data_IF_078378671963
#
_entry.id   IF_078378671963
#
_cell.length_a   1.000
_cell.length_b   1.000
_cell.length_c   1.000
_cell.angle_alpha   90.00
_cell.angle_beta   90.00
_cell.angle_gamma   90.00
#
_symmetry.space_group_name_H-M   'P 1'
#
loop_
_entity.id
_entity.type
_entity.pdbx_description
1 polymer ?
#
# COMPACT_ATOMS: atom_id res chain seq x y z
N UNK A 1 -11.06 -19.96 26.88
CA UNK A 1 -10.73 -19.07 25.33
C UNK A 1 -9.18 -18.79 25.33
N UNK A 2 -8.49 -19.24 24.62
CA UNK A 2 -7.32 -19.31 24.65
C UNK A 2 -7.16 -17.76 23.81
N UNK A 3 -6.45 -16.59 24.72
CA UNK A 3 -6.06 -15.23 24.87
C UNK A 3 -5.11 -15.69 23.93
N UNK A 4 -5.11 -15.90 22.34
CA UNK A 4 -4.03 -16.09 22.38
C UNK A 4 -3.67 -13.99 21.57
N UNK A 5 -2.35 -13.83 22.24
CA UNK A 5 -1.85 -12.44 21.65
C UNK A 5 -1.06 -12.95 20.41
N UNK A 6 -2.26 -13.10 19.60
CA UNK A 6 -1.62 -12.61 18.36
C UNK A 6 -0.66 -11.51 18.10
N UNK A 7 0.62 -12.17 17.65
CA UNK A 7 1.82 -10.60 17.70
C UNK A 7 1.01 -10.20 16.30
N UNK A 8 1.68 -8.46 16.29
CA UNK A 8 1.08 -8.04 15.55
C UNK A 8 2.01 -8.33 14.16
N UNK A 9 1.19 -8.78 13.22
CA UNK A 9 1.64 -8.90 11.72
C UNK A 9 1.52 -10.27 11.40
N UNK A 10 0.64 -11.46 12.21
CA UNK A 10 0.80 -12.39 11.69
C UNK A 10 -0.13 -13.27 10.65
N UNK A 11 -0.53 -12.23 9.46
CA UNK A 11 -1.40 -13.27 8.03
C UNK A 11 -1.09 -13.15 6.91
N UNK A 12 -0.98 -14.32 6.53
CA UNK A 12 -0.72 -14.07 4.93
C UNK A 12 -1.94 -13.47 4.25
N UNK A 13 -1.60 -12.36 4.08
CA UNK A 13 -1.99 -11.10 2.66
C UNK A 13 -1.52 -10.81 1.62
N UNK A 14 -0.78 -11.69 1.17
CA UNK A 14 0.12 -11.19 -0.15
C UNK A 14 1.21 -12.52 -0.42
N UNK A 15 1.08 -11.93 -1.96
CA UNK A 15 2.85 -12.83 -2.38
C UNK A 15 4.13 -12.30 -2.71
N UNK A 16 5.31 -12.43 -2.12
CA UNK A 16 6.08 -11.71 -3.07
C UNK A 16 6.69 -12.60 -4.09
N UNK A 17 7.47 -11.72 -5.13
CA UNK A 17 7.75 -12.24 -6.24
C UNK A 17 8.92 -12.50 -6.45
N UNK A 18 9.82 -12.96 -6.87
CA UNK A 18 11.54 -13.27 -6.71
C UNK A 18 12.01 -12.88 -8.49
N UNK A 19 13.04 -12.33 -8.41
CA UNK A 19 13.67 -12.31 -9.54
C UNK A 19 13.79 -14.20 -10.92
N UNK A 20 14.11 -14.62 -9.73
CA UNK A 20 13.63 -15.88 -10.49
C UNK A 20 12.49 -16.53 -10.78
N UNK A 21 11.45 -16.14 -10.83
CA UNK A 21 9.70 -16.15 -10.73
C UNK A 21 9.26 -17.24 -9.99
N UNK A 22 9.61 -17.27 -8.55
CA UNK A 22 9.67 -18.01 -7.42
C UNK A 22 8.03 -17.10 -6.85
N UNK A 23 7.10 -17.82 -6.86
CA UNK A 23 5.78 -16.67 -6.00
C UNK A 23 5.67 -17.47 -4.80
N UNK A 24 5.72 -16.57 -3.38
CA UNK A 24 5.86 -17.09 -2.13
C UNK A 24 5.19 -16.31 -1.23
N UNK A 25 3.97 -17.03 -0.87
CA UNK A 25 3.42 -16.68 0.43
C UNK A 25 3.56 -15.77 1.19
N UNK A 26 3.14 -15.21 1.50
CA UNK A 26 4.11 -13.44 2.65
C UNK A 26 2.82 -13.45 3.72
N UNK A 27 3.53 -13.74 5.21
CA UNK A 27 3.16 -13.67 6.21
C UNK A 27 3.26 -12.31 6.94
N UNK A 28 2.29 -11.36 6.43
CA UNK A 28 2.44 -9.66 7.35
C UNK A 28 1.57 -9.14 7.11
N UNK A 29 0.86 -8.29 8.23
CA UNK A 29 0.14 -7.41 8.52
C UNK A 29 0.03 -6.26 9.39
N UNK A 30 0.06 -5.28 9.17
CA UNK A 30 0.05 -4.21 9.93
C UNK A 30 -1.13 -4.09 10.52
N UNK A 31 -1.49 -4.56 11.66
CA UNK A 31 -2.87 -4.77 12.58
C UNK A 31 -3.63 -3.91 12.67
N UNK A 32 -3.22 -2.68 12.89
CA UNK A 32 -3.63 -1.05 13.04
C UNK A 32 -4.75 -0.42 12.03
N UNK A 33 -3.88 -0.98 10.42
CA UNK A 33 -4.61 -0.74 9.36
C UNK A 33 -5.55 -1.99 9.13
N UNK A 34 -5.79 -3.03 9.91
CA UNK A 34 -7.46 -3.79 9.79
C UNK A 34 -8.23 -3.75 10.93
N UNK A 35 -9.78 -3.19 9.96
CA UNK A 35 -10.68 -2.80 10.81
C UNK A 35 -11.28 -4.37 11.57
N UNK A 36 -11.28 -4.13 13.10
CA UNK A 36 -11.81 -5.68 13.57
C UNK A 36 -13.67 -6.37 13.26
N UNK A 37 -14.27 -5.40 12.32
CA UNK A 37 -15.37 -6.11 11.39
C UNK A 37 -15.39 -4.86 10.25
N UNK A 38 -16.43 -5.72 9.25
CA UNK A 38 -16.74 -5.22 7.94
C UNK A 38 -17.27 -3.19 8.26
N UNK A 39 -16.41 -2.29 7.52
CA UNK A 39 -17.16 -1.00 7.97
C UNK A 39 -17.23 -0.38 6.66
N UNK A 40 -18.10 1.09 6.66
CA UNK A 40 -18.17 1.79 5.23
C UNK A 40 -16.71 2.25 4.87
N UNK A 41 -15.46 1.96 4.84
CA UNK A 41 -14.83 2.53 4.47
C UNK A 41 -13.44 1.27 4.16
N UNK A 42 -12.56 2.18 3.44
CA UNK A 42 -11.47 0.93 3.23
C UNK A 42 -10.24 1.56 3.91
N UNK A 43 -9.41 0.98 4.26
CA UNK A 43 -8.33 1.34 4.82
C UNK A 43 -6.81 1.26 4.06
N UNK A 44 -6.42 2.06 3.54
CA UNK A 44 -5.21 1.84 2.79
C UNK A 44 -4.25 2.07 3.51
N UNK A 45 -2.99 0.91 4.04
CA UNK A 45 -1.80 1.45 4.57
C UNK A 45 -0.56 0.93 3.74
N UNK A 46 0.13 2.41 3.80
CA UNK A 46 1.32 2.99 2.54
C UNK A 46 2.24 2.46 3.36
N UNK A 47 3.26 1.62 3.12
CA UNK A 47 5.11 1.24 3.21
C UNK A 47 5.63 1.75 2.72
N UNK A 48 6.31 2.83 2.74
CA UNK A 48 7.45 3.41 2.00
C UNK A 48 8.91 2.97 2.23
N UNK A 49 9.63 2.87 1.19
CA UNK A 49 10.81 2.30 1.34
C UNK A 49 12.05 3.11 1.91
N UNK A 50 12.96 2.85 2.84
CA UNK A 50 14.26 3.27 3.45
C UNK A 50 15.16 2.68 2.77
N UNK A 51 16.66 4.30 2.55
CA UNK A 51 18.13 3.47 2.19
C UNK A 51 19.11 5.09 2.21
N UNK A 52 20.15 4.83 2.66
CA UNK A 52 21.22 5.42 3.36
C UNK A 52 21.21 6.74 2.68
N UNK A 53 21.00 6.91 1.05
CA UNK A 53 21.20 8.07 0.20
C UNK A 53 19.55 8.30 -0.89
N UNK A 54 18.76 7.53 -0.41
CA UNK A 54 17.38 7.68 -1.74
C UNK A 54 16.05 8.02 -0.76
N UNK A 55 15.81 9.51 -0.81
CA UNK A 55 14.48 9.66 -0.84
C UNK A 55 13.15 9.19 -1.21
N UNK A 56 12.54 8.31 -0.41
CA UNK A 56 11.85 7.35 -0.62
C UNK A 56 10.40 8.35 -0.15
N UNK A 57 10.46 9.26 0.54
CA UNK A 57 9.53 10.28 0.70
C UNK A 57 9.58 10.78 -0.53
N UNK A 58 7.85 11.17 -0.47
CA UNK A 58 7.66 12.43 -1.44
C UNK A 58 6.20 12.82 -0.66
N UNK A 59 5.62 13.37 -1.71
CA UNK A 59 4.20 13.61 -1.85
C UNK A 59 3.08 13.19 -1.41
N UNK A 60 2.37 13.51 -0.64
CA UNK A 60 0.91 12.23 -0.14
C UNK A 60 0.34 11.71 -1.44
N UNK A 61 0.42 10.27 -1.73
CA UNK A 61 -0.06 10.07 -2.80
C UNK A 61 -1.83 9.84 -3.12
N UNK A 62 -2.28 10.34 -4.65
CA UNK A 62 -4.12 10.19 -4.44
C UNK A 62 -4.42 8.72 -4.29
N UNK A 63 -4.81 8.40 -3.90
CA UNK A 63 -5.72 6.88 -3.73
C UNK A 63 -7.01 6.74 -3.90
N UNK A 64 -7.39 6.18 -5.16
CA UNK A 64 -9.19 5.26 -5.58
C UNK A 64 -9.05 4.18 -5.35
N UNK A 65 -10.79 3.85 -5.10
CA UNK A 65 -11.19 2.48 -4.62
C UNK A 65 -12.24 2.75 -6.01
N UNK A 66 -12.40 1.21 -6.41
CA UNK A 66 -13.36 0.74 -7.73
C UNK A 66 -13.31 -0.16 -7.12
N UNK A 67 -15.21 -0.66 -7.82
CA UNK A 67 -15.38 -2.21 -7.66
C UNK A 67 -15.24 -2.99 -9.15
N UNK A 68 -15.75 -3.89 -9.39
CA UNK A 68 -15.48 -4.91 -10.70
C UNK A 68 -16.02 -4.22 -11.32
N UNK A 69 -17.63 -3.42 -11.62
CA UNK A 69 -17.73 -2.60 -12.41
C UNK A 69 -16.75 -1.64 -13.18
N UNK A 70 -16.05 -0.86 -12.16
CA UNK A 70 -15.26 0.15 -12.83
C UNK A 70 -15.86 1.44 -12.06
N UNK A 71 -16.70 1.21 -10.89
CA UNK A 71 -17.11 2.81 -10.74
C UNK A 71 -16.54 2.95 -9.34
N UNK A 72 -16.13 3.94 -9.24
CA UNK A 72 -15.41 4.50 -8.02
C UNK A 72 -16.29 4.49 -6.72
N UNK A 73 -15.69 3.69 -5.98
CA UNK A 73 -16.26 3.71 -4.46
C UNK A 73 -16.10 4.86 -3.44
N UNK A 74 -14.59 5.35 -3.67
CA UNK A 74 -14.46 6.58 -2.48
C UNK A 74 -12.97 6.87 -3.40
N UNK A 75 -12.29 7.88 -2.46
CA UNK A 75 -10.99 8.47 -2.93
C UNK A 75 -10.45 9.42 -1.61
N UNK A 76 -9.41 9.51 -1.61
CA UNK A 76 -8.50 9.96 -1.16
C UNK A 76 -7.87 10.93 -1.54
N UNK A 77 -8.64 12.34 -1.83
CA UNK A 77 -7.94 13.54 -3.11
C UNK A 77 -6.90 14.37 -1.48
N UNK A 78 -5.74 14.52 -2.79
CA UNK A 78 -4.87 15.51 -2.05
C UNK A 78 -4.94 16.96 -2.57
N UNK A 79 -5.43 18.18 -2.06
CA UNK A 79 -5.55 19.45 -2.28
C UNK A 79 -4.10 19.81 -2.97
N UNK A 80 -3.23 19.68 -1.64
CA UNK A 80 -1.80 20.62 -1.96
C UNK A 80 -0.56 19.71 -1.89
N UNK A 81 0.30 19.78 -2.41
CA UNK A 81 1.45 18.78 -2.22
C UNK A 81 2.48 19.26 -0.86
N UNK A 82 2.15 19.93 0.11
CA UNK A 82 2.77 20.53 1.01
C UNK A 82 2.76 19.03 2.21
N UNK A 83 2.01 18.26 2.55
CA UNK A 83 1.71 17.59 3.20
C UNK A 83 2.76 15.93 2.37
N UNK A 84 4.21 15.62 2.90
CA UNK A 84 4.79 14.52 2.77
C UNK A 84 4.42 12.70 3.27
N UNK A 85 4.45 12.06 2.74
CA UNK A 85 4.11 10.49 3.02
C UNK A 85 5.38 10.09 4.16
N UNK A 86 5.36 10.45 5.23
CA UNK A 86 6.66 9.65 6.31
C UNK A 86 6.91 8.72 6.04
N UNK A 87 8.75 8.50 5.70
CA UNK A 87 9.77 7.72 5.96
C UNK A 87 9.37 7.42 7.39
N UNK A 88 8.66 6.49 7.92
CA UNK A 88 8.73 5.95 9.51
C UNK A 88 8.11 4.46 9.80
N UNK A 89 9.06 3.62 10.76
CA UNK A 89 8.48 2.17 10.76
C UNK A 89 6.99 1.90 11.54
N UNK A 90 6.62 3.37 12.12
CA UNK A 90 5.69 3.33 12.62
C UNK A 90 4.35 3.68 11.69
N UNK A 91 3.91 2.73 11.44
CA UNK A 91 2.68 2.64 10.15
C UNK A 91 1.83 3.49 10.40
N UNK A 92 1.58 3.78 11.55
CA UNK A 92 0.24 4.36 11.91
C UNK A 92 -0.65 5.46 11.07
N UNK A 93 0.27 6.30 11.04
CA UNK A 93 -0.15 7.69 10.40
C UNK A 93 0.13 7.41 8.68
N UNK A 94 0.60 6.45 8.25
CA UNK A 94 0.30 6.22 6.87
C UNK A 94 -0.89 5.25 6.57
N UNK A 95 -1.76 5.24 7.35
CA UNK A 95 -3.58 4.59 7.72
C UNK A 95 -4.31 5.62 6.85
N UNK A 96 -4.85 5.27 5.44
CA UNK A 96 -5.64 5.92 4.98
C UNK A 96 -7.19 5.78 5.05
N UNK A 97 -7.81 6.29 5.93
CA UNK A 97 -9.42 5.99 6.22
C UNK A 97 -10.30 6.39 4.96
N UNK A 98 -10.27 5.73 3.60
CA UNK A 98 -10.87 6.29 2.57
C UNK A 98 -12.89 5.90 2.87
N UNK A 99 -13.47 6.82 3.19
CA UNK A 99 -14.93 6.87 3.18
C UNK A 99 -15.40 6.41 1.55
N UNK A 100 -16.72 5.38 1.90
CA UNK A 100 -17.10 5.09 0.53
C UNK A 100 -18.34 5.77 0.32
N UNK A 101 -18.04 6.70 -0.13
CA UNK A 101 -19.29 7.73 -0.38
C UNK A 101 -19.58 8.05 -1.95
N UNK A 102 -18.77 7.47 -2.85
CA UNK A 102 -19.19 7.47 -4.51
C UNK A 102 -19.73 6.48 -4.99
N UNK A 103 -20.30 5.04 -4.43
CA UNK A 103 -21.01 4.76 -4.88
C UNK A 103 -22.54 4.38 -3.54
N UNK A 104 -23.20 3.69 -4.51
CA UNK A 104 -24.57 3.18 -3.66
C UNK A 104 -24.16 2.10 -2.46
N UNK A 105 -23.78 1.47 -2.73
CA UNK A 105 -23.43 0.74 -1.52
C UNK A 105 -21.89 0.98 -0.76
N UNK A 106 -22.48 1.42 0.47
CA UNK A 106 -21.78 2.45 1.29
C UNK A 106 -20.93 0.87 2.03
N UNK A 107 -21.07 -0.12 1.57
CA UNK A 107 -20.69 -1.45 2.34
C UNK A 107 -20.27 -2.39 1.26
N UNK A 108 -19.81 -1.97 -0.18
CA UNK A 108 -18.95 -2.59 -1.17
C UNK A 108 -17.40 -2.93 -0.91
N UNK A 109 -17.36 -4.23 -1.47
CA UNK A 109 -15.77 -5.11 -1.34
C UNK A 109 -15.08 -4.39 -2.26
N UNK A 110 -13.94 -3.26 -2.14
CA UNK A 110 -13.18 -3.16 -2.83
C UNK A 110 -12.40 -4.03 -4.07
N UNK A 111 -12.20 -3.93 -5.30
CA UNK A 111 -11.58 -4.68 -6.09
C UNK A 111 -10.91 -4.55 -7.02
N UNK A 112 -10.76 -2.99 -6.75
CA UNK A 112 -8.93 -2.22 -7.59
C UNK A 112 -8.92 -0.87 -6.54
N UNK A 113 -7.25 -0.81 -6.26
CA UNK A 113 -7.18 0.26 -5.62
C UNK A 113 -6.04 1.15 -6.29
N UNK A 114 -6.47 2.47 -7.19
CA UNK A 114 -5.67 3.19 -7.71
C UNK A 114 -4.69 4.35 -6.76
N UNK A 115 -3.41 4.01 -6.88
CA UNK A 115 -2.12 4.60 -6.12
C UNK A 115 -1.53 5.62 -7.27
N UNK A 116 -1.86 7.00 -7.36
CA UNK A 116 -1.38 7.71 -8.24
C UNK A 116 0.14 9.07 -7.62
N UNK A 117 0.24 9.38 -8.10
CA UNK A 117 1.07 10.56 -7.65
C UNK A 117 1.07 11.86 -8.94
N UNK A 118 0.47 12.49 -8.50
CA UNK A 118 0.48 13.99 -9.25
C UNK A 118 1.68 15.15 -9.50
N UNK A 119 1.92 14.97 -8.34
CA UNK A 119 3.34 16.15 -8.13
C UNK A 119 4.38 15.26 -8.40
N UNK A 120 5.62 15.71 -8.74
CA UNK A 120 6.78 15.73 -9.41
C UNK A 120 7.62 15.04 -8.20
N UNK A 121 7.11 15.08 -7.05
CA UNK A 121 8.05 14.57 -5.84
C UNK A 121 7.99 13.02 -6.20
N UNK A 122 8.64 12.33 -6.28
CA UNK A 122 8.84 10.88 -6.16
C UNK A 122 8.95 10.09 -4.90
N UNK A 123 7.56 9.49 -4.73
CA UNK A 123 7.76 8.35 -3.86
C UNK A 123 7.98 7.29 -4.03
N UNK A 124 8.21 6.22 -2.78
CA UNK A 124 8.76 5.07 -3.37
C UNK A 124 8.55 4.00 -2.41
N UNK A 125 7.01 3.21 -2.85
CA UNK A 125 6.66 2.36 -2.28
C UNK A 125 7.47 1.23 -2.49
N UNK A 126 7.24 -0.18 -0.64
CA UNK A 126 7.28 -0.75 -1.20
C UNK A 126 6.16 -1.92 -0.46
N UNK A 127 5.23 -1.53 0.18
CA UNK A 127 3.98 -2.69 0.29
C UNK A 127 2.55 -1.54 0.28
N UNK A 128 1.64 -2.25 0.04
CA UNK A 128 0.23 -1.84 0.57
C UNK A 128 -0.72 -2.46 1.09
N UNK A 129 -1.08 -2.34 2.33
CA UNK A 129 -2.30 -2.72 2.70
C UNK A 129 -3.27 -2.36 2.48
N UNK A 130 -4.27 -3.27 1.99
CA UNK A 130 -6.02 -2.70 1.67
C UNK A 130 -6.56 -3.44 2.85
N UNK A 131 -7.74 -2.93 4.01
CA UNK A 131 -8.70 -3.91 4.13
C UNK A 131 -10.10 -3.24 4.41
N UNK A 132 -11.27 -3.28 4.78
CA UNK A 132 -11.90 -2.90 5.27
C UNK A 132 -13.16 -3.94 5.94
N UNK A 133 -12.03 -4.99 6.59
CA UNK A 133 -12.55 -6.23 7.73
C UNK A 133 -13.43 -7.12 7.06
N UNK A 134 -13.69 -6.97 5.55
CA UNK A 134 -14.42 -8.30 5.27
C UNK A 134 -13.03 -8.83 3.98
N UNK A 135 -12.32 -8.23 3.79
CA UNK A 135 -11.43 -8.20 2.45
C UNK A 135 -10.28 -7.36 3.19
N UNK A 136 -8.96 -8.37 3.33
CA UNK A 136 -7.68 -8.02 3.60
C UNK A 136 -6.21 -8.27 2.86
N UNK A 137 -5.62 -7.67 1.99
CA UNK A 137 -4.66 -7.93 1.50
C UNK A 137 -3.42 -7.28 1.08
N UNK A 138 -2.53 -7.54 0.84
CA UNK A 138 -1.27 -6.78 0.69
C UNK A 138 -0.45 -6.80 -0.58
N UNK A 139 -0.07 -6.13 -1.19
CA UNK A 139 0.54 -5.85 -2.27
C UNK A 139 1.54 -5.89 -1.75
N UNK A 140 2.83 -5.96 -2.55
CA UNK A 140 4.94 -5.62 -2.23
C UNK A 140 5.03 -5.18 -3.45
N UNK A 141 6.01 -4.39 -3.54
CA UNK A 141 7.10 -3.70 -4.90
C UNK A 141 7.56 -4.79 -5.47
N UNK A 142 7.89 -6.00 -4.91
CA UNK A 142 8.54 -7.31 -5.67
C UNK A 142 7.46 -7.75 -7.06
N UNK A 143 6.16 -7.33 -6.78
CA UNK A 143 5.32 -7.52 -7.71
C UNK A 143 5.35 -6.48 -9.40
N UNK A 144 5.58 -5.42 -8.72
CA UNK A 144 5.73 -4.49 -9.49
C UNK A 144 7.14 -4.77 -10.27
N UNK A 145 7.89 -5.09 -9.37
CA UNK A 145 9.55 -5.08 -10.07
C UNK A 145 9.37 -6.04 -11.29
N UNK A 146 8.59 -7.49 -10.49
CA UNK A 146 8.96 -8.36 -11.67
C UNK A 146 7.84 -7.91 -13.07
N UNK A 147 7.35 -6.89 -12.61
CA UNK A 147 6.32 -5.85 -14.16
C UNK A 147 6.94 -4.95 -14.88
N UNK A 148 8.38 -4.98 -14.47
CA UNK A 148 9.48 -3.98 -15.27
C UNK A 148 9.57 -2.87 -14.43
N UNK A 149 8.53 -2.33 -13.25
CA UNK A 149 8.75 -1.29 -12.57
C UNK A 149 10.16 -0.58 -12.58
N UNK A 150 10.72 0.31 -11.92
CA UNK A 150 12.17 1.00 -11.48
C UNK A 150 11.82 0.47 -10.00
N UNK A 151 13.26 0.38 -9.75
CA UNK A 151 13.05 -0.11 -8.27
C UNK A 151 14.55 0.07 -7.35
N UNK A 152 14.21 -0.04 -5.85
CA UNK A 152 15.80 -0.05 -5.12
C UNK A 152 15.40 -1.00 -4.16
N UNK A 153 16.69 -1.16 -3.73
CA UNK A 153 16.65 -2.33 -2.23
C UNK A 153 16.38 -2.15 -1.23
N UNK A 154 15.00 -1.67 -0.63
CA UNK A 154 14.78 -1.24 0.81
C UNK A 154 15.77 -1.39 1.74
N UNK A 155 16.31 -1.05 2.57
CA UNK A 155 16.81 -1.13 3.67
C UNK A 155 15.37 -1.42 5.11
N UNK A 156 14.33 -0.87 4.41
CA UNK A 156 13.19 -1.56 5.47
C UNK A 156 12.57 -2.79 5.32
N UNK A 157 12.72 -3.17 6.97
CA UNK A 157 12.14 -4.64 6.49
C UNK A 157 10.18 -4.60 6.86
N UNK A 158 9.51 -5.83 6.15
CA UNK A 158 8.58 -5.38 6.23
C UNK A 158 8.44 -6.85 6.75
N UNK A 159 8.03 -7.20 8.12
CA UNK A 159 7.95 -8.49 8.68
C UNK A 159 9.69 -9.31 8.94
N UNK A 160 9.81 -10.15 7.84
CA UNK A 160 11.32 -10.53 7.66
C UNK A 160 12.03 -10.90 6.94
N UNK A 161 11.52 -10.05 5.93
CA UNK A 161 11.74 -9.70 4.76
C UNK A 161 11.85 -8.41 4.03
N UNK A 162 12.60 -8.00 2.96
CA UNK A 162 12.92 -6.67 2.51
C UNK A 162 12.17 -6.69 1.03
N UNK A 163 11.07 -6.20 1.15
CA UNK A 163 10.26 -5.70 -0.12
C UNK A 163 11.28 -4.93 -1.09
N UNK A 164 10.93 -4.80 -2.75
CA UNK A 164 11.35 -3.96 -3.24
C UNK A 164 10.68 -2.77 -3.22
N UNK A 165 11.34 -1.65 -3.01
CA UNK A 165 11.07 -0.77 -3.18
C UNK A 165 10.41 0.56 -4.65
N UNK A 166 9.61 0.21 -5.61
CA UNK A 166 9.34 0.89 -6.46
C UNK A 166 8.87 2.28 -6.49
N UNK A 167 9.43 2.88 -7.72
CA UNK A 167 9.27 4.50 -8.04
C UNK A 167 7.62 4.64 -8.30
N UNK A 168 7.58 5.92 -7.68
CA UNK A 168 6.05 6.49 -8.59
C UNK A 168 6.06 8.05 -8.22
N UNK A 169 6.15 8.31 -9.47
CA UNK A 169 6.58 10.09 -9.98
C UNK A 169 5.55 10.49 -10.45
N UNK A 170 5.20 11.90 -11.10
CA UNK A 170 3.76 12.33 -11.99
C UNK A 170 4.15 11.50 -13.33
N UNK A 171 3.12 10.95 -13.58
CA UNK A 171 2.75 10.12 -14.62
C UNK A 171 2.20 8.33 -14.28
N UNK A 172 2.37 7.91 -13.18
CA UNK A 172 3.01 6.56 -12.48
C UNK A 172 3.93 6.07 -11.94
N UNK A 173 3.85 4.71 -12.05
CA UNK A 173 5.37 4.03 -12.21
C UNK A 173 6.67 4.46 -13.03
N UNK A 174 8.00 4.94 -12.90
CA UNK A 174 8.24 5.22 -13.48
C UNK A 174 9.29 4.69 -14.71
N UNK A 175 9.50 4.34 -16.13
CA UNK A 175 10.34 3.51 -16.44
C UNK A 175 11.83 4.14 -16.39
N UNK A 176 12.27 5.27 -16.68
CA UNK A 176 13.50 6.00 -16.73
C UNK A 176 13.95 6.95 -15.22
N UNK A 177 13.70 6.67 -14.68
CA UNK A 177 14.90 6.89 -13.54
C UNK A 177 16.18 6.35 -13.74
N UNK A 178 17.67 6.70 -13.27
CA UNK A 178 18.93 6.26 -13.16
C UNK A 178 19.27 5.38 -12.48
#
# INVERSE_FOLDING_TARGET
>A
MVNVNLAAGARILGFLFSPDNLIMPFKWSHDAGIPDKHIPETWVTIVTGDGANLEASGSEPFISLWDDDGRRIGQHWVEDNRNKLPVSNDLNDNIYKIPHTQNRDPMATVQYVMISQLYSETICISAVQVSNGKLSATWYGDLAMYCGAKWFLSQRKVGDKYPKCVYMSSGGIVDNYP
#
